data_IF_982793159676
#
_entry.id   IF_982793159676
#
_cell.length_a   1.000
_cell.length_b   1.000
_cell.length_c   1.000
_cell.angle_alpha   90.00
_cell.angle_beta   90.00
_cell.angle_gamma   90.00
#
_symmetry.space_group_name_H-M   'P 1'
#
loop_
_entity.id
_entity.type
_entity.pdbx_description
1 polymer ?
#
# COMPACT_ATOMS: atom_id res chain seq x y z
N UNK A 1 -71.06 36.15 -6.60
CA UNK A 1 -70.31 37.48 -7.01
C UNK A 1 -68.99 37.18 -7.34
N UNK A 2 -68.57 36.05 -8.81
CA UNK A 2 -67.42 35.86 -8.84
C UNK A 2 -66.75 36.40 -9.85
N UNK A 3 -65.40 37.20 -9.88
CA UNK A 3 -64.85 37.88 -10.54
C UNK A 3 -63.85 37.92 -9.93
N UNK A 4 -62.20 37.48 -10.35
CA UNK A 4 -60.90 37.83 -11.00
C UNK A 4 -60.02 38.33 -9.95
N UNK A 5 -59.45 37.56 -8.68
CA UNK A 5 -57.84 37.40 -7.93
C UNK A 5 -57.39 37.05 -9.08
N UNK A 6 -56.96 37.90 -10.09
CA UNK A 6 -55.63 37.52 -10.80
C UNK A 6 -54.89 38.93 -11.64
N UNK A 7 -54.64 39.62 -11.13
CA UNK A 7 -53.27 40.72 -12.05
C UNK A 7 -52.75 41.48 -10.83
N UNK A 8 -51.62 41.55 -10.51
CA UNK A 8 -50.66 41.60 -11.06
C UNK A 8 -49.56 41.33 -10.41
N UNK A 9 -48.62 40.26 -10.17
CA UNK A 9 -47.20 40.22 -10.48
C UNK A 9 -46.43 40.73 -11.00
N UNK A 10 -46.41 42.23 -10.67
CA UNK A 10 -45.59 43.64 -11.22
C UNK A 10 -43.92 43.02 -10.76
N UNK A 11 -43.50 42.20 -11.57
CA UNK A 11 -41.76 41.51 -12.23
C UNK A 11 -41.58 43.51 -11.94
N UNK A 12 -40.70 43.68 -10.97
CA UNK A 12 -40.02 45.17 -11.07
C UNK A 12 -38.75 44.74 -11.71
N UNK A 13 -38.97 45.35 -13.21
CA UNK A 13 -37.72 45.04 -14.16
C UNK A 13 -36.56 45.98 -13.41
N UNK A 14 -35.33 45.60 -12.24
CA UNK A 14 -34.37 46.02 -12.09
C UNK A 14 -33.48 46.68 -13.46
N UNK A 15 -33.37 47.54 -13.61
CA UNK A 15 -32.66 48.33 -14.54
C UNK A 15 -31.24 47.60 -14.54
N UNK A 16 -31.38 47.11 -15.77
CA UNK A 16 -30.08 46.18 -16.47
C UNK A 16 -28.56 47.41 -16.38
N UNK A 17 -28.67 47.94 -15.56
CA UNK A 17 -27.73 49.15 -15.96
C UNK A 17 -26.60 49.15 -14.67
N UNK A 18 -26.11 48.64 -14.18
CA UNK A 18 -24.60 48.44 -13.58
C UNK A 18 -23.99 47.01 -13.27
N UNK A 19 -24.21 46.31 -13.89
CA UNK A 19 -23.55 44.57 -13.92
C UNK A 19 -21.74 45.01 -14.83
N UNK A 20 -21.62 46.00 -15.34
CA UNK A 20 -20.03 46.43 -15.37
C UNK A 20 -19.45 46.61 -14.48
N UNK A 21 -19.74 47.23 -13.49
CA UNK A 21 -18.67 47.68 -12.80
C UNK A 21 -18.02 45.71 -12.26
N UNK A 22 -17.29 45.50 -12.66
CA UNK A 22 -16.01 44.67 -12.80
C UNK A 22 -15.56 45.27 -11.31
N UNK A 23 -15.82 44.79 -10.28
CA UNK A 23 -14.59 45.16 -8.58
C UNK A 23 -14.22 45.51 -8.46
N UNK A 24 -13.66 46.86 -9.28
CA UNK A 24 -11.85 47.36 -9.19
C UNK A 24 -11.44 47.59 -7.80
N UNK A 25 -11.01 46.06 -7.69
CA UNK A 25 -10.25 46.19 -6.91
C UNK A 25 -9.38 47.30 -6.19
N UNK A 26 -9.39 47.56 -5.06
CA UNK A 26 -8.42 48.82 -4.58
C UNK A 26 -7.00 48.54 -4.69
N UNK A 27 -6.52 50.36 -4.86
CA UNK A 27 -5.04 49.92 -5.91
C UNK A 27 -3.91 49.41 -5.13
N UNK A 28 -4.29 49.11 -3.73
CA UNK A 28 -3.55 48.68 -2.33
C UNK A 28 -3.91 47.21 -2.25
N UNK A 29 -4.54 46.80 -2.83
CA UNK A 29 -5.38 45.11 -2.24
C UNK A 29 -4.22 44.10 -3.44
N UNK A 30 -3.89 44.69 -4.72
CA UNK A 30 -3.04 43.90 -5.23
C UNK A 30 -1.29 43.63 -4.69
N UNK A 31 -1.29 44.61 -4.62
CA UNK A 31 0.49 44.55 -3.87
C UNK A 31 0.30 44.34 -2.31
N UNK A 32 -0.61 44.28 -1.59
CA UNK A 32 -0.98 43.74 0.19
C UNK A 32 -1.54 42.07 -0.42
N UNK A 33 -1.94 41.65 -1.64
CA UNK A 33 -1.82 40.14 -1.67
C UNK A 33 -1.07 39.37 -2.13
N UNK A 34 -0.30 40.21 -3.16
CA UNK A 34 1.39 39.64 -3.02
C UNK A 34 2.24 39.65 -2.07
N UNK A 35 2.30 40.37 -1.26
CA UNK A 35 3.06 40.68 -0.42
C UNK A 35 2.23 39.20 0.98
N UNK A 36 1.67 38.91 1.29
CA UNK A 36 1.05 37.95 1.88
C UNK A 36 1.32 36.77 0.94
N UNK A 37 1.59 36.56 -0.03
CA UNK A 37 1.23 35.36 -0.64
C UNK A 37 3.36 35.44 -0.91
N UNK A 38 3.70 36.19 -0.62
CA UNK A 38 5.10 36.12 -0.19
C UNK A 38 5.85 35.92 0.80
N UNK A 39 5.37 36.10 1.79
CA UNK A 39 5.63 36.05 3.09
C UNK A 39 4.76 34.61 3.66
N UNK A 40 4.03 33.74 2.56
CA UNK A 40 3.31 32.36 2.95
C UNK A 40 4.61 31.41 2.10
N UNK A 41 4.86 31.81 0.70
CA UNK A 41 5.97 31.42 0.57
C UNK A 41 7.43 31.32 1.04
N UNK A 42 7.37 32.41 1.94
CA UNK A 42 8.66 32.31 2.76
C UNK A 42 8.29 31.63 3.81
N UNK A 43 7.24 31.37 4.36
CA UNK A 43 6.79 30.49 6.14
C UNK A 43 6.99 28.89 5.69
N UNK A 44 6.43 28.87 3.93
CA UNK A 44 6.67 27.12 3.66
C UNK A 44 5.62 26.94 4.06
N UNK A 45 5.32 25.08 4.36
CA UNK A 45 4.26 24.77 4.74
C UNK A 45 3.51 25.21 5.83
N UNK A 46 2.20 24.83 6.14
CA UNK A 46 2.08 24.86 7.76
C UNK A 46 2.57 23.83 8.51
N UNK A 47 3.00 23.67 9.95
CA UNK A 47 3.50 22.51 10.32
C UNK A 47 2.42 21.35 10.41
N UNK A 48 2.41 20.34 10.64
CA UNK A 48 1.30 19.07 10.65
C UNK A 48 0.69 19.57 11.89
N UNK A 49 -0.65 19.21 12.12
CA UNK A 49 -1.25 19.52 13.94
C UNK A 49 -1.59 18.58 13.67
N UNK A 50 -1.68 18.27 14.97
CA UNK A 50 -2.22 17.26 15.87
C UNK A 50 -3.87 17.21 16.05
N UNK A 51 -4.66 16.30 15.28
CA UNK A 51 -6.25 16.95 16.07
C UNK A 51 -6.80 17.33 17.18
N UNK A 52 -5.47 16.93 17.84
CA UNK A 52 -5.97 17.05 19.36
C UNK A 52 -5.60 18.91 19.72
N UNK A 53 -4.94 19.69 18.67
CA UNK A 53 -4.53 20.59 18.68
C UNK A 53 -5.76 22.02 18.09
N UNK A 54 -6.99 21.06 18.04
CA UNK A 54 -8.20 21.87 17.58
C UNK A 54 -9.11 21.72 18.93
N UNK A 55 -9.75 22.88 19.21
CA UNK A 55 -10.67 23.69 20.34
C UNK A 55 -12.01 22.51 20.22
N UNK A 56 -12.25 22.11 19.42
CA UNK A 56 -13.37 21.07 20.15
C UNK A 56 -13.20 19.50 20.14
N UNK A 57 -11.71 19.51 20.51
CA UNK A 57 -11.19 18.24 21.08
C UNK A 57 -11.67 17.86 21.74
N UNK A 58 -12.13 16.83 22.20
CA UNK A 58 -12.76 15.69 23.66
C UNK A 58 -11.82 14.34 23.47
N UNK A 59 -10.98 13.89 23.53
CA UNK A 59 -10.81 12.26 23.77
C UNK A 59 -11.54 11.45 24.01
N UNK A 60 -12.33 11.73 25.08
CA UNK A 60 -13.81 10.55 25.51
C UNK A 60 -14.42 11.02 24.65
N UNK A 61 -14.90 11.42 23.82
CA UNK A 61 -16.26 11.79 22.95
C UNK A 61 -15.75 10.85 21.14
N UNK A 62 -13.99 11.05 21.17
CA UNK A 62 -13.23 10.41 20.09
C UNK A 62 -13.13 8.91 20.16
N UNK A 63 -12.46 8.71 21.80
CA UNK A 63 -12.94 7.13 21.30
C UNK A 63 -14.19 6.51 21.77
N UNK A 64 -15.02 7.30 22.27
CA UNK A 64 -16.44 6.48 22.25
C UNK A 64 -16.68 6.24 20.49
N UNK A 65 -16.93 7.36 19.83
CA UNK A 65 -16.95 7.34 18.51
C UNK A 65 -15.86 5.98 17.45
N UNK A 66 -14.46 5.82 18.16
CA UNK A 66 -13.44 5.51 17.60
C UNK A 66 -14.50 3.80 17.72
N UNK A 67 -15.21 3.26 19.17
CA UNK A 67 -15.85 2.16 19.16
C UNK A 67 -16.69 1.30 18.41
N UNK A 68 -17.26 2.39 17.68
CA UNK A 68 -18.52 2.50 17.19
C UNK A 68 -17.72 1.88 15.88
N UNK A 69 -16.93 2.87 15.51
CA UNK A 69 -16.42 2.69 13.92
C UNK A 69 -15.00 1.54 13.88
N UNK A 70 -14.86 0.76 15.04
CA UNK A 70 -14.55 -0.80 14.93
C UNK A 70 -15.73 -1.44 15.09
N UNK A 71 -16.93 -1.20 15.18
CA UNK A 71 -17.89 -2.27 14.98
C UNK A 71 -17.65 -3.16 16.84
N UNK A 72 -17.19 -2.09 17.50
CA UNK A 72 -17.06 -2.69 19.21
C UNK A 72 -17.65 -1.71 20.21
N UNK A 73 -18.66 -1.21 20.15
CA UNK A 73 -19.37 -0.51 21.29
C UNK A 73 -19.36 -0.68 22.29
N UNK A 74 -19.32 -2.05 22.96
CA UNK A 74 -19.45 -2.56 23.88
C UNK A 74 -17.93 -2.51 25.08
N UNK A 75 -17.04 -2.26 23.99
CA UNK A 75 -15.45 -2.89 24.59
C UNK A 75 -15.61 -1.06 25.61
N UNK A 76 -15.02 -1.59 26.87
CA UNK A 76 -15.22 -0.39 27.77
C UNK A 76 -13.63 0.17 27.27
N UNK A 77 -13.86 1.73 27.68
CA UNK A 77 -13.25 2.65 27.23
C UNK A 77 -11.64 2.49 27.65
N UNK A 78 -11.12 2.58 29.02
CA UNK A 78 -10.36 2.16 29.90
C UNK A 78 -9.23 1.04 29.01
N UNK A 79 -10.53 0.21 28.61
CA UNK A 79 -9.50 -1.07 27.80
C UNK A 79 -9.09 -0.15 26.11
N UNK A 80 -10.17 0.34 25.54
CA UNK A 80 -9.24 1.18 24.21
C UNK A 80 -8.48 2.03 24.63
N UNK A 81 -8.32 2.55 25.58
CA UNK A 81 -7.09 3.58 25.34
C UNK A 81 -5.97 3.15 25.88
N UNK A 82 -5.93 1.71 26.96
CA UNK A 82 -4.46 1.16 27.29
C UNK A 82 -4.16 0.32 25.93
N UNK A 83 -4.94 0.21 25.08
CA UNK A 83 -4.75 -0.37 23.86
C UNK A 83 -3.79 0.93 22.97
N UNK A 84 -4.45 2.19 22.86
CA UNK A 84 -4.25 3.47 22.42
C UNK A 84 -2.74 4.09 23.03
N UNK A 85 -2.67 3.51 24.27
CA UNK A 85 -1.18 4.24 24.87
C UNK A 85 -0.04 3.41 24.36
N UNK A 86 0.82 4.12 23.90
CA UNK A 86 2.51 3.62 23.86
C UNK A 86 3.37 3.93 25.37
N UNK A 87 4.06 3.26 25.58
CA UNK A 87 5.42 3.41 26.67
C UNK A 87 5.99 4.59 26.10
N UNK A 88 6.04 5.53 25.37
CA UNK A 88 6.93 6.58 25.14
C UNK A 88 5.96 7.82 25.27
N UNK A 89 4.63 7.70 25.32
CA UNK A 89 3.92 8.56 25.97
C UNK A 89 4.14 9.34 27.42
N UNK A 90 4.50 8.56 27.92
CA UNK A 90 4.69 8.91 29.37
C UNK A 90 6.20 9.57 29.74
N UNK A 91 6.97 10.17 28.63
CA UNK A 91 7.90 10.35 28.76
C UNK A 91 7.98 11.42 28.08
N UNK A 92 6.91 12.35 27.43
CA UNK A 92 6.80 13.36 27.19
C UNK A 92 6.85 14.96 28.18
N UNK A 93 7.78 15.64 27.82
CA UNK A 93 7.87 17.22 29.05
C UNK A 93 6.38 17.77 29.92
N UNK A 94 5.19 17.63 29.06
CA UNK A 94 3.95 17.78 29.27
C UNK A 94 3.05 17.00 30.38
N UNK A 95 3.60 15.60 29.97
CA UNK A 95 2.98 14.90 30.96
C UNK A 95 3.57 14.38 31.91
N UNK A 96 4.89 14.79 32.32
CA UNK A 96 6.04 14.13 33.49
C UNK A 96 6.05 15.34 34.25
N UNK A 97 5.58 16.97 33.51
CA UNK A 97 5.19 17.88 34.16
C UNK A 97 3.61 17.84 35.29
N UNK A 98 3.19 17.34 34.67
CA UNK A 98 1.55 17.35 34.85
C UNK A 98 0.67 18.19 34.92
N UNK A 99 1.27 18.75 33.71
CA UNK A 99 0.74 19.78 32.81
C UNK A 99 -0.99 19.68 32.25
N UNK A 100 -1.50 20.65 32.81
CA UNK A 100 -3.32 20.53 32.95
C UNK A 100 -3.47 20.47 31.26
N UNK A 101 -2.81 20.66 30.32
CA UNK A 101 -3.05 21.49 29.25
C UNK A 101 -2.11 20.10 28.00
N UNK A 102 -1.59 19.12 28.49
CA UNK A 102 -1.15 18.35 27.93
C UNK A 102 -2.36 17.68 26.95
N UNK A 103 -1.75 16.86 25.79
CA UNK A 103 -2.64 16.57 24.33
C UNK A 103 -2.53 15.57 23.71
N UNK A 104 -2.68 14.06 23.26
CA UNK A 104 -4.13 13.89 24.18
C UNK A 104 -4.03 14.30 25.57
N UNK A 105 -5.18 14.58 26.04
CA UNK A 105 -4.78 15.21 27.67
C UNK A 105 -4.61 13.86 28.37
N UNK A 106 -3.85 14.34 29.73
CA UNK A 106 -3.82 13.63 30.94
C UNK A 106 -5.54 13.39 31.59
N UNK A 107 -6.33 14.20 30.95
CA UNK A 107 -7.46 14.84 31.68
C UNK A 107 -8.13 13.64 32.77
N UNK A 108 -7.73 14.18 33.72
CA UNK A 108 -8.58 12.87 35.14
C UNK A 108 -9.20 12.09 35.33
N UNK A 109 -8.33 10.84 35.77
CA UNK A 109 -9.26 9.65 35.91
C UNK A 109 -8.63 8.47 35.38
N UNK A 110 -7.15 8.53 34.71
CA UNK A 110 -6.56 7.01 34.79
C UNK A 110 -5.11 7.32 35.62
N UNK A 111 -5.53 6.94 36.46
CA UNK A 111 -4.55 6.02 37.96
C UNK A 111 -3.56 4.98 37.20
N UNK A 112 -4.33 4.32 36.11
CA UNK A 112 -3.56 3.32 35.41
C UNK A 112 -2.87 3.98 34.28
N UNK A 113 -1.59 4.22 34.63
CA UNK A 113 -0.15 4.19 34.23
C UNK A 113 0.29 2.52 33.11
N UNK A 114 -1.07 2.08 32.54
CA UNK A 114 -1.05 0.61 31.70
C UNK A 114 -0.62 1.35 30.48
N UNK A 115 0.91 1.04 29.50
CA UNK A 115 0.84 0.77 28.02
C UNK A 115 0.62 -0.88 27.64
N UNK A 116 0.39 -0.58 26.41
CA UNK A 116 0.27 -1.60 25.30
C UNK A 116 0.95 -2.62 25.45
N UNK A 117 2.25 -3.12 25.58
CA UNK A 117 3.37 -3.85 25.75
C UNK A 117 3.09 -5.04 25.53
N UNK A 118 2.18 -5.52 26.82
CA UNK A 118 1.86 -6.81 26.47
C UNK A 118 0.72 -7.48 25.74
N UNK A 119 -0.25 -6.30 25.24
CA UNK A 119 -1.63 -6.39 24.43
C UNK A 119 -1.03 -6.22 22.98
N UNK A 120 0.16 -6.06 22.68
CA UNK A 120 1.18 -6.10 21.53
C UNK A 120 1.52 -7.66 21.29
N UNK A 121 2.28 -8.06 22.19
CA UNK A 121 2.32 -9.66 21.58
C UNK A 121 1.20 -10.31 21.50
N UNK A 122 0.35 -10.59 22.55
CA UNK A 122 -0.79 -11.39 22.19
C UNK A 122 -1.83 -10.83 20.62
N UNK A 123 -1.55 -9.63 20.28
CA UNK A 123 -2.53 -9.04 19.25
C UNK A 123 -1.65 -9.64 17.77
N UNK A 124 -0.19 -9.51 17.98
CA UNK A 124 0.23 -10.13 16.87
C UNK A 124 0.36 -11.43 16.85
N UNK A 125 0.13 -12.62 17.89
CA UNK A 125 0.09 -13.62 17.59
C UNK A 125 -1.60 -14.44 17.37
N UNK A 126 -2.78 -13.32 17.98
CA UNK A 126 -4.00 -13.45 17.25
C UNK A 126 -4.45 -13.25 15.86
N UNK A 127 -3.27 -12.08 15.48
CA UNK A 127 -3.26 -12.10 13.56
C UNK A 127 -2.95 -12.45 12.92
N UNK A 128 -1.31 -13.22 13.75
CA UNK A 128 -1.14 -14.22 12.44
C UNK A 128 -1.79 -15.69 12.36
N UNK A 129 -2.06 -16.04 13.47
CA UNK A 129 -2.85 -17.07 13.65
C UNK A 129 -4.18 -16.97 12.61
N UNK A 130 -5.05 -16.13 12.98
CA UNK A 130 -6.06 -15.73 11.76
C UNK A 130 -6.05 -15.58 10.20
N UNK A 131 -5.08 -14.91 10.41
CA UNK A 131 -4.55 -14.50 8.73
C UNK A 131 -4.55 -15.53 8.12
N UNK A 132 -3.58 -16.47 8.77
CA UNK A 132 -3.36 -18.04 8.02
C UNK A 132 -4.24 -18.78 8.14
N UNK A 133 -5.36 -19.64 8.91
CA UNK A 133 -6.49 -19.79 8.95
C UNK A 133 -7.36 -19.70 8.24
N UNK A 134 -7.64 -17.86 7.79
CA UNK A 134 -8.85 -17.72 7.09
C UNK A 134 -7.82 -17.80 5.52
N UNK A 135 -6.49 -17.53 5.09
CA UNK A 135 -6.43 -17.97 4.09
C UNK A 135 -6.41 -19.43 3.58
N UNK A 136 -6.49 -20.60 4.61
CA UNK A 136 -6.48 -21.96 4.60
C UNK A 136 -7.52 -22.19 3.92
N UNK A 137 -8.63 -21.27 5.27
CA UNK A 137 -10.22 -22.02 4.52
C UNK A 137 -10.53 -21.67 3.52
N UNK A 138 -10.23 -20.02 2.90
CA UNK A 138 -10.08 -19.71 1.09
C UNK A 138 -9.40 -20.81 0.52
N UNK A 139 -8.38 -20.89 0.40
CA UNK A 139 -7.55 -21.60 -0.17
C UNK A 139 -7.12 -23.06 0.03
N UNK A 140 -7.96 -24.29 0.51
CA UNK A 140 -8.00 -25.77 0.56
C UNK A 140 -7.01 -26.17 -0.08
N UNK A 141 -6.68 -26.15 -1.55
CA UNK A 141 -5.37 -26.63 -2.16
C UNK A 141 -4.25 -26.01 -2.58
N UNK A 142 -4.14 -24.61 -1.63
CA UNK A 142 -2.78 -24.24 -1.62
C UNK A 142 -1.61 -24.85 -0.97
N UNK A 143 -0.35 -24.83 -1.55
CA UNK A 143 0.49 -24.81 -0.46
C UNK A 143 0.70 -23.86 0.63
N UNK A 144 1.96 -24.62 1.92
CA UNK A 144 1.48 -23.79 2.96
C UNK A 144 2.88 -22.57 3.21
N UNK A 145 3.16 -22.83 1.85
CA UNK A 145 4.79 -21.44 1.57
C UNK A 145 3.65 -20.40 0.89
N UNK A 146 2.87 -20.54 -0.09
CA UNK A 146 1.87 -18.93 -0.71
C UNK A 146 0.98 -18.99 0.76
N UNK A 147 0.41 -19.61 1.37
CA UNK A 147 -0.58 -19.41 2.75
C UNK A 147 0.64 -18.21 3.39
N UNK A 148 1.99 -18.74 3.74
CA UNK A 148 3.20 -17.95 4.94
C UNK A 148 3.02 -16.67 3.55
N UNK A 149 3.17 -16.84 2.36
CA UNK A 149 3.63 -15.51 1.77
C UNK A 149 2.72 -14.36 1.47
N UNK A 150 1.21 -14.90 1.52
CA UNK A 150 0.31 -13.98 1.74
C UNK A 150 0.06 -13.20 2.91
N UNK A 151 0.15 -14.52 4.26
CA UNK A 151 -0.04 -13.79 5.63
C UNK A 151 0.88 -12.65 5.83
N UNK A 152 2.23 -13.17 5.25
CA UNK A 152 3.37 -12.16 5.03
C UNK A 152 3.46 -10.79 4.26
N UNK A 153 2.48 -10.88 3.10
CA UNK A 153 2.26 -9.71 2.86
C UNK A 153 1.16 -8.88 3.73
N UNK A 154 0.60 -9.33 4.26
CA UNK A 154 -0.72 -8.55 4.86
C UNK A 154 -0.70 -8.06 5.94
N UNK A 155 0.28 -8.89 6.39
CA UNK A 155 0.68 -8.28 8.09
C UNK A 155 1.87 -7.49 7.96
N UNK A 156 2.50 -7.30 6.98
CA UNK A 156 3.47 -6.42 7.07
C UNK A 156 3.77 -4.86 7.57
N UNK A 157 4.32 -4.92 8.71
CA UNK A 157 4.40 -3.68 9.27
C UNK A 157 3.79 -1.97 8.77
N UNK A 158 4.30 -2.15 7.28
CA UNK A 158 3.81 -1.04 6.94
C UNK A 158 2.09 -1.05 6.51
N UNK A 159 1.78 -1.96 5.35
CA UNK A 159 0.27 -1.99 5.48
C UNK A 159 -0.76 -2.50 7.07
N UNK A 160 -0.24 -2.75 7.90
CA UNK A 160 -0.85 -2.40 9.23
C UNK A 160 -0.76 -1.49 9.90
N UNK A 161 0.27 -0.38 9.77
CA UNK A 161 0.23 0.76 9.49
C UNK A 161 -0.52 1.67 9.11
N UNK A 162 -0.53 1.38 7.58
CA UNK A 162 -1.32 2.59 6.79
C UNK A 162 -3.19 1.96 7.34
N UNK A 163 -3.09 0.74 7.25
CA UNK A 163 -4.70 0.75 7.86
C UNK A 163 -5.19 1.19 9.57
N UNK A 164 -4.20 1.25 9.82
CA UNK A 164 -4.08 2.16 11.43
C UNK A 164 -4.17 3.17 10.97
N UNK A 165 -3.74 3.77 9.95
CA UNK A 165 -4.39 5.03 9.60
C UNK A 165 -5.58 5.65 9.07
N UNK A 166 -5.78 4.59 8.34
CA UNK A 166 -7.07 4.49 8.02
C UNK A 166 -8.74 4.35 8.86
N UNK A 167 -8.11 3.38 9.72
CA UNK A 167 -9.26 3.63 10.97
C UNK A 167 -9.25 4.86 11.67
N UNK A 168 -8.18 5.68 11.30
CA UNK A 168 -8.03 7.11 12.62
C UNK A 168 -7.01 6.65 13.48
N UNK A 169 -6.32 5.37 13.88
CA UNK A 169 -5.67 5.55 15.14
C UNK A 169 -4.57 6.54 15.31
N UNK A 170 -4.12 6.82 14.23
CA UNK A 170 -3.22 8.24 14.26
C UNK A 170 -3.57 9.34 14.81
N UNK A 171 -4.72 9.68 14.97
CA UNK A 171 -5.41 11.01 16.02
C UNK A 171 -5.55 10.26 17.08
N UNK A 172 -5.70 9.57 17.76
CA UNK A 172 -6.27 8.66 19.05
C UNK A 172 -5.23 8.05 19.94
N UNK A 173 -3.92 7.81 19.11
CA UNK A 173 -2.63 7.18 19.75
C UNK A 173 -2.13 7.93 20.53
N UNK A 174 -1.94 7.88 21.73
CA UNK A 174 -1.18 8.48 22.84
C UNK A 174 0.22 8.04 22.67
N UNK A 175 1.37 8.81 22.78
CA UNK A 175 2.56 8.26 21.90
C UNK A 175 3.41 9.58 21.86
N UNK A 176 4.99 9.95 22.44
CA UNK A 176 5.53 10.79 22.45
C UNK A 176 6.17 11.36 20.80
N UNK A 177 6.11 10.60 19.65
CA UNK A 177 6.31 11.75 18.57
C UNK A 177 5.71 11.96 18.37
N UNK A 178 5.58 13.19 17.11
CA UNK A 178 4.40 13.21 16.46
C UNK A 178 4.90 13.97 15.03
N UNK A 179 4.58 13.58 13.64
CA UNK A 179 3.35 12.51 13.52
C UNK A 179 3.86 10.94 14.00
N UNK A 180 2.79 10.58 14.41
CA UNK A 180 2.94 8.90 15.20
C UNK A 180 4.05 7.85 13.60
N UNK A 181 5.14 7.55 14.65
CA UNK A 181 6.02 6.25 13.34
C UNK A 181 4.85 5.19 13.33
N UNK A 182 5.59 4.27 11.78
CA UNK A 182 4.64 3.23 11.40
C UNK A 182 4.72 2.08 12.65
N UNK A 183 5.66 1.75 13.05
CA UNK A 183 5.86 0.91 14.41
C UNK A 183 4.91 1.29 15.34
N UNK A 184 4.90 2.30 16.14
CA UNK A 184 3.72 2.62 17.09
C UNK A 184 2.78 2.98 15.84
N UNK A 185 2.06 3.37 14.94
CA UNK A 185 0.49 2.62 14.74
C UNK A 185 0.66 1.23 14.51
N UNK A 186 1.14 0.42 13.93
CA UNK A 186 1.26 -1.10 13.79
C UNK A 186 1.12 -1.77 15.16
N UNK A 187 1.63 -1.44 16.31
CA UNK A 187 1.50 -2.16 17.89
C UNK A 187 0.49 -1.35 18.14
N UNK A 188 -0.28 -0.45 18.14
CA UNK A 188 -1.26 0.28 18.74
C UNK A 188 -2.23 -0.56 17.84
N UNK A 189 -2.32 -0.80 16.92
CA UNK A 189 -2.98 -1.95 15.82
C UNK A 189 -3.68 -3.17 16.73
N UNK A 190 -2.18 -3.72 16.67
CA UNK A 190 -1.67 -5.49 17.20
C UNK A 190 -2.58 -5.35 18.40
N UNK A 191 -2.21 -4.04 19.27
CA UNK A 191 -3.14 -4.04 20.66
C UNK A 191 -4.68 -4.14 20.67
N UNK A 192 -4.86 -3.21 19.87
CA UNK A 192 -6.46 -2.96 19.92
C UNK A 192 -6.88 -4.29 19.48
N UNK A 193 -6.38 -5.43 18.58
CA UNK A 193 -6.62 -6.93 18.15
C UNK A 193 -6.62 -7.56 19.74
N UNK A 194 -5.74 -7.04 20.25
CA UNK A 194 -6.00 -7.89 21.55
C UNK A 194 -6.97 -7.48 22.89
N UNK A 195 -7.37 -6.43 22.52
CA UNK A 195 -8.26 -5.56 23.30
C UNK A 195 -9.31 -5.95 23.64
N UNK A 196 -9.72 -6.01 22.18
CA UNK A 196 -11.40 -6.17 22.03
C UNK A 196 -11.80 -8.06 22.01
N UNK A 197 -13.02 -7.70 22.31
CA UNK A 197 -13.26 -9.91 22.38
C UNK A 197 -13.00 -10.68 21.11
N UNK A 198 -13.06 -11.47 21.37
CA UNK A 198 -12.30 -12.30 20.08
C UNK A 198 -12.92 -12.48 18.95
N UNK A 199 -14.58 -12.63 19.27
CA UNK A 199 -15.20 -12.54 18.06
C UNK A 199 -15.26 -11.21 16.94
N UNK A 200 -15.48 -10.01 18.03
CA UNK A 200 -14.98 -8.55 17.36
C UNK A 200 -13.52 -8.92 16.63
N UNK A 201 -12.75 -9.23 17.01
CA UNK A 201 -10.99 -8.77 16.76
C UNK A 201 -11.02 -9.94 15.67
N UNK A 202 -11.83 -10.99 15.21
CA UNK A 202 -11.45 -11.48 14.10
C UNK A 202 -12.60 -10.96 13.07
N UNK A 203 -13.55 -10.40 13.66
CA UNK A 203 -14.25 -9.50 12.95
C UNK A 203 -13.30 -8.10 12.18
N UNK A 204 -12.65 -7.40 13.39
CA UNK A 204 -12.14 -6.21 12.11
C UNK A 204 -10.79 -6.93 11.05
N UNK A 205 -10.08 -8.15 11.95
CA UNK A 205 -8.92 -8.83 10.93
C UNK A 205 -9.78 -8.96 9.62
N UNK A 206 -10.51 -10.01 9.63
CA UNK A 206 -11.61 -9.81 8.49
C UNK A 206 -11.86 -8.73 7.12
N UNK A 207 -12.35 -7.82 8.13
CA UNK A 207 -13.16 -6.59 7.26
C UNK A 207 -11.77 -5.49 6.74
N UNK A 208 -11.03 -5.69 7.24
CA UNK A 208 -9.77 -4.81 7.43
C UNK A 208 -8.62 -5.34 6.78
N UNK A 209 -8.19 -5.99 7.24
CA UNK A 209 -6.90 -7.25 6.87
C UNK A 209 -6.89 -7.80 5.98
N UNK A 210 -7.95 -8.93 6.00
CA UNK A 210 -8.32 -9.26 4.90
C UNK A 210 -9.35 -8.90 3.50
N UNK A 211 -9.75 -7.80 4.00
CA UNK A 211 -10.14 -6.96 2.62
C UNK A 211 -9.23 -6.45 1.75
N UNK A 212 -8.26 -7.07 1.93
CA UNK A 212 -6.81 -6.39 1.61
C UNK A 212 -6.41 -7.07 0.08
N UNK A 213 -6.75 -8.45 0.67
CA UNK A 213 -6.76 -9.34 -0.72
C UNK A 213 -7.43 -8.69 -2.05
N UNK A 214 -8.34 -7.65 -2.03
CA UNK A 214 -9.24 -8.10 -3.64
C UNK A 214 -8.36 -6.68 -4.21
N UNK A 215 -7.42 -6.18 -3.32
CA UNK A 215 -6.08 -5.40 -4.52
C UNK A 215 -4.83 -6.04 -4.28
N UNK A 216 -4.65 -7.24 -3.94
CA UNK A 216 -3.56 -7.88 -4.29
C UNK A 216 -3.13 -8.60 -5.32
N UNK A 217 -2.08 -8.52 -6.28
CA UNK A 217 -1.84 -9.59 -6.83
C UNK A 217 -1.17 -10.87 -6.19
N UNK A 218 -1.87 -11.91 -6.24
CA UNK A 218 -1.48 -13.45 -5.77
C UNK A 218 0.32 -13.77 -6.08
N UNK A 219 -0.24 -13.91 -7.73
CA UNK A 219 1.17 -13.99 -8.38
C UNK A 219 2.48 -13.49 -8.21
N UNK A 220 2.38 -12.51 -7.43
CA UNK A 220 3.25 -11.45 -7.37
C UNK A 220 4.11 -11.76 -6.03
N UNK A 221 3.01 -11.93 -5.16
CA UNK A 221 3.77 -12.31 -4.03
C UNK A 221 3.82 -13.21 -3.07
N UNK A 222 4.17 -15.10 -4.67
CA UNK A 222 4.73 -16.27 -4.36
C UNK A 222 5.55 -15.80 -5.73
N UNK A 223 6.51 -15.28 -5.77
CA UNK A 223 7.61 -15.98 -7.53
C UNK A 223 8.39 -16.65 -6.92
N UNK A 224 8.22 -17.78 -7.77
CA UNK A 224 9.04 -19.21 -7.26
C UNK A 224 9.93 -19.22 -8.77
N UNK A 225 11.32 -19.42 -7.98
CA UNK A 225 12.60 -19.25 -8.82
C UNK A 225 12.49 -20.22 -10.20
N UNK A 226 12.08 -21.60 -9.80
CA UNK A 226 11.68 -22.87 -10.85
C UNK A 226 10.37 -22.79 -10.90
N UNK A 227 8.97 -22.23 -11.51
CA UNK A 227 7.98 -22.82 -11.80
C UNK A 227 7.68 -23.54 -12.08
N UNK A 228 8.22 -24.15 -13.94
CA UNK A 228 7.95 -25.53 -14.60
C UNK A 228 8.64 -26.70 -13.51
N UNK A 229 9.88 -26.51 -12.90
CA UNK A 229 10.32 -27.69 -12.24
C UNK A 229 9.03 -28.37 -11.34
N UNK A 230 8.66 -26.82 -10.41
CA UNK A 230 7.61 -26.82 -9.51
C UNK A 230 7.04 -27.95 -9.71
N UNK A 231 6.35 -27.24 -11.22
CA UNK A 231 4.80 -27.82 -11.43
C UNK A 231 5.08 -29.36 -11.82
N UNK A 232 5.83 -29.73 -12.54
CA UNK A 232 6.36 -31.21 -12.96
C UNK A 232 6.38 -31.83 -11.47
N UNK A 233 7.07 -31.57 -10.61
CA UNK A 233 7.23 -32.33 -9.52
C UNK A 233 6.11 -32.26 -8.89
N UNK A 234 5.15 -31.28 -8.82
CA UNK A 234 4.06 -31.07 -7.87
C UNK A 234 2.66 -32.13 -8.89
N UNK A 235 2.85 -32.45 -10.46
CA UNK A 235 1.95 -33.11 -11.35
C UNK A 235 2.31 -34.13 -11.41
N UNK A 236 3.85 -34.80 -10.85
CA UNK A 236 4.07 -36.33 -10.98
C UNK A 236 3.76 -36.85 -9.87
N UNK A 237 3.77 -35.83 -8.57
CA UNK A 237 3.32 -36.45 -7.21
C UNK A 237 1.79 -36.75 -7.17
N UNK A 238 1.05 -35.56 -7.42
CA UNK A 238 -0.58 -35.71 -7.07
C UNK A 238 -1.30 -36.77 -8.48
N UNK A 239 -0.72 -36.49 -9.62
CA UNK A 239 -1.53 -37.12 -10.82
C UNK A 239 -0.67 -37.98 -11.38
N UNK A 240 0.27 -37.81 -11.67
CA UNK A 240 1.62 -39.15 -12.74
C UNK A 240 1.01 -38.49 -13.83
N UNK A 241 1.11 -36.92 -14.18
CA UNK A 241 0.69 -36.57 -15.42
C UNK A 241 1.90 -35.77 -15.95
N UNK A 242 2.39 -36.42 -17.01
CA UNK A 242 3.69 -35.37 -17.80
C UNK A 242 3.00 -34.34 -17.98
N UNK A 243 3.64 -32.88 -18.32
CA UNK A 243 3.48 -31.94 -17.90
C UNK A 243 4.46 -31.49 -19.25
N UNK A 244 3.71 -30.77 -20.61
CA UNK A 244 4.78 -30.51 -22.08
C UNK A 244 4.54 -29.01 -22.21
N UNK A 245 5.33 -28.38 -22.25
CA UNK A 245 4.87 -26.39 -22.43
C UNK A 245 5.57 -26.23 -23.89
N UNK A 246 4.29 -25.83 -24.80
CA UNK A 246 4.31 -25.57 -25.75
C UNK A 246 3.94 -23.66 -26.16
N UNK A 247 4.88 -23.52 -26.94
CA UNK A 247 4.68 -21.94 -27.65
C UNK A 247 3.10 -21.94 -28.78
N UNK A 248 1.92 -21.02 -27.90
CA UNK A 248 0.89 -21.11 -28.40
C UNK A 248 0.81 -19.88 -30.15
N UNK A 249 1.69 -18.51 -29.39
CA UNK A 249 2.00 -17.41 -30.17
C UNK A 249 3.00 -16.59 -30.01
N UNK A 250 3.39 -16.27 -31.17
CA UNK A 250 4.62 -15.32 -31.40
C UNK A 250 3.83 -13.55 -32.06
N UNK A 251 4.74 -12.31 -31.62
CA UNK A 251 4.28 -11.55 -32.22
C UNK A 251 5.56 -10.63 -31.95
N UNK A 252 5.85 -9.57 -32.95
CA UNK A 252 7.44 -8.94 -32.88
C UNK A 252 8.70 -9.48 -32.33
N UNK A 253 8.91 -10.90 -33.04
CA UNK A 253 9.73 -11.42 -32.41
C UNK A 253 11.96 -11.28 -32.63
N UNK A 254 11.57 -9.81 -33.45
CA UNK A 254 12.59 -9.37 -34.11
C UNK A 254 12.34 -7.78 -34.04
N UNK A 255 11.80 -7.57 -32.84
CA UNK A 255 11.02 -5.90 -32.67
C UNK A 255 12.15 -5.98 -31.00
N UNK A 256 12.07 -4.24 -30.46
CA UNK A 256 12.61 -4.33 -28.79
C UNK A 256 11.35 -4.63 -28.19
N UNK A 257 9.82 -5.11 -28.61
CA UNK A 257 9.11 -5.98 -27.47
C UNK A 257 8.72 -7.01 -27.94
N UNK A 258 9.18 -8.24 -28.21
CA UNK A 258 8.93 -9.21 -28.02
C UNK A 258 8.00 -9.65 -27.73
N UNK A 259 6.72 -10.63 -28.12
CA UNK A 259 5.85 -10.83 -27.16
C UNK A 259 5.66 -12.53 -27.26
N UNK A 260 5.87 -13.50 -26.65
CA UNK A 260 5.78 -15.29 -27.03
C UNK A 260 4.43 -15.22 -25.69
N UNK A 261 4.14 -16.29 -26.59
CA UNK A 261 2.58 -16.92 -25.34
C UNK A 261 2.73 -18.03 -25.52
N UNK A 262 3.55 -18.83 -24.44
CA UNK A 262 3.44 -19.89 -23.97
C UNK A 262 2.50 -20.61 -23.72
N UNK A 263 1.90 -21.98 -23.52
CA UNK A 263 0.71 -23.12 -22.92
C UNK A 263 1.38 -24.42 -22.26
N UNK A 264 1.06 -24.68 -21.42
CA UNK A 264 1.76 -25.73 -20.87
C UNK A 264 0.10 -27.24 -20.66
N UNK A 265 1.09 -27.70 -21.60
CA UNK A 265 -0.58 -29.35 -21.88
C UNK A 265 0.08 -30.35 -20.56
N UNK A 266 -1.03 -30.70 -19.82
CA UNK A 266 -0.83 -32.48 -19.99
C UNK A 266 -1.62 -33.15 -20.26
N UNK A 267 -2.17 -34.07 -20.40
CA UNK A 267 -2.86 -35.27 -21.32
C UNK A 267 -3.59 -35.00 -22.50
N UNK A 268 -2.96 -33.77 -23.80
CA UNK A 268 -3.13 -33.09 -24.99
C UNK A 268 -4.31 -31.38 -23.96
N UNK A 269 -4.33 -31.64 -23.05
CA UNK A 269 -5.40 -30.45 -22.00
C UNK A 269 -4.61 -29.42 -21.64
N UNK A 270 -5.09 -28.20 -22.36
CA UNK A 270 -4.19 -26.94 -21.54
C UNK A 270 -4.21 -26.53 -20.27
N UNK A 271 -3.76 -26.51 -19.21
CA UNK A 271 -3.76 -25.90 -17.51
C UNK A 271 -3.14 -25.11 -17.57
N UNK A 272 -2.21 -24.05 -18.05
CA UNK A 272 -2.04 -23.42 -18.70
C UNK A 272 -1.34 -22.44 -19.49
N UNK A 273 -1.55 -21.01 -19.51
CA UNK A 273 -1.05 -20.25 -20.42
C UNK A 273 0.10 -18.66 -19.89
N UNK A 274 0.77 -18.42 -20.27
CA UNK A 274 1.70 -17.25 -19.78
C UNK A 274 2.32 -16.86 -20.64
N UNK A 275 2.32 -15.10 -20.79
CA UNK A 275 3.65 -14.15 -22.04
C UNK A 275 4.55 -14.13 -21.58
N UNK A 276 5.28 -13.47 -22.15
CA UNK A 276 6.59 -13.72 -21.71
C UNK A 276 7.61 -12.94 -23.15
N UNK A 277 8.16 -11.60 -22.31
CA UNK A 277 9.41 -11.10 -23.64
C UNK A 277 10.59 -12.18 -24.12
N UNK A 278 10.74 -13.32 -23.65
CA UNK A 278 11.52 -14.42 -24.05
C UNK A 278 10.50 -15.35 -24.16
N UNK A 279 11.34 -16.50 -25.13
CA UNK A 279 10.48 -17.95 -24.33
C UNK A 279 10.86 -18.84 -23.27
N UNK A 280 11.66 -18.57 -23.05
CA UNK A 280 11.93 -19.44 -21.22
C UNK A 280 10.92 -18.42 -20.19
N UNK A 281 10.80 -16.81 -20.03
CA UNK A 281 10.22 -16.34 -19.33
C UNK A 281 8.10 -16.73 -19.49
N UNK A 282 7.89 -16.63 -21.03
CA UNK A 282 6.74 -17.05 -21.69
C UNK A 282 6.61 -18.63 -21.06
N UNK A 283 7.40 -19.95 -20.90
CA UNK A 283 7.10 -21.10 -20.02
C UNK A 283 6.98 -20.12 -18.38
N UNK A 284 7.70 -19.99 -18.15
CA UNK A 284 7.89 -20.02 -16.40
C UNK A 284 6.55 -19.60 -16.28
N UNK A 285 5.92 -18.03 -16.87
CA UNK A 285 4.72 -17.48 -16.62
C UNK A 285 3.43 -18.66 -16.72
N UNK A 286 3.85 -19.08 -17.96
CA UNK A 286 2.75 -20.42 -18.37
C UNK A 286 2.55 -21.58 -16.92
N UNK A 287 4.02 -21.49 -16.76
CA UNK A 287 3.78 -22.45 -15.12
C UNK A 287 3.10 -22.44 -13.98
N UNK A 288 3.84 -20.84 -13.65
CA UNK A 288 2.88 -20.36 -12.68
C UNK A 288 1.27 -20.53 -12.44
N UNK A 289 1.23 -19.29 -13.75
CA UNK A 289 -0.62 -19.80 -13.73
C UNK A 289 -1.17 -21.45 -13.91
N UNK A 290 -0.09 -22.07 -14.51
CA UNK A 290 -1.19 -23.60 -14.28
C UNK A 290 -1.02 -23.88 -12.67
N UNK A 291 0.17 -23.27 -11.46
CA UNK A 291 0.19 -24.14 -10.25
C UNK A 291 -1.17 -23.22 -9.93
N UNK A 292 -1.38 -21.81 -10.02
CA UNK A 292 -2.23 -21.11 -9.37
C UNK A 292 -3.72 -21.37 -9.86
N UNK A 293 -3.99 -21.99 -10.93
CA UNK A 293 -5.18 -22.98 -11.22
C UNK A 293 -5.29 -23.98 -10.22
N UNK A 294 -3.90 -25.16 -10.16
CA UNK A 294 -3.91 -26.01 -9.50
C UNK A 294 -4.45 -25.87 -8.36
N UNK A 295 -3.85 -25.02 -7.26
CA UNK A 295 -4.69 -24.32 -6.07
C UNK A 295 -5.85 -23.76 -5.90
N UNK A 296 -6.53 -23.69 -7.06
CA UNK A 296 -7.70 -22.84 -6.99
C UNK A 296 -7.56 -20.74 -6.63
N UNK A 297 -6.56 -20.54 -6.92
CA UNK A 297 -6.15 -19.88 -7.16
C UNK A 297 -6.57 -18.94 -8.52
N UNK A 298 -7.64 -18.66 -9.13
CA UNK A 298 -8.11 -17.90 -10.10
C UNK A 298 -8.33 -16.79 -10.13
N UNK A 299 -8.31 -15.74 -11.31
CA UNK A 299 -9.33 -14.86 -10.94
C UNK A 299 -10.43 -14.18 -10.45
N UNK A 300 -11.27 -15.62 -10.99
CA UNK A 300 -12.83 -15.16 -10.53
C UNK A 300 -12.93 -16.10 -9.35
N UNK A 301 -11.98 -16.03 -8.46
CA UNK A 301 -12.27 -16.68 -7.29
C UNK A 301 -12.24 -15.52 -5.97
N UNK A 302 -13.78 -15.89 -5.65
CA UNK A 302 -14.24 -15.08 -4.36
C UNK A 302 -13.86 -15.44 -3.01
N UNK A 303 -13.24 -14.61 -2.38
CA UNK A 303 -12.54 -15.02 -0.96
C UNK A 303 -14.24 -15.09 -0.13
N UNK A 304 -14.25 -15.87 0.71
CA UNK A 304 -15.67 -16.09 1.67
C UNK A 304 -15.79 -14.95 2.74
N UNK A 305 -15.64 -13.72 2.09
CA UNK A 305 -15.71 -12.51 3.37
C UNK A 305 -16.90 -12.41 4.23
N UNK A 306 -18.14 -13.15 3.48
CA UNK A 306 -18.96 -12.53 4.45
C UNK A 306 -19.99 -14.18 4.82
N UNK A 307 -19.61 -15.34 4.63
CA UNK A 307 -19.48 -16.75 5.19
C UNK A 307 -19.12 -16.73 5.92
N UNK A 308 -18.27 -16.64 6.95
CA UNK A 308 -17.65 -16.95 7.93
C UNK A 308 -17.96 -15.95 9.34
N UNK A 309 -19.53 -15.85 9.70
CA UNK A 309 -20.07 -15.46 10.91
C UNK A 309 -19.93 -16.55 12.09
N UNK A 310 -19.29 -17.72 11.68
CA UNK A 310 -19.10 -18.42 12.36
C UNK A 310 -18.23 -19.19 12.95
N UNK A 311 -17.54 -18.21 13.58
CA UNK A 311 -16.17 -17.81 14.58
C UNK A 311 -15.66 -19.50 14.66
N UNK A 312 -16.40 -20.63 15.25
CA UNK A 312 -16.35 -21.74 15.11
C UNK A 312 -15.58 -22.65 13.83
N UNK A 313 -15.46 -21.99 12.80
CA UNK A 313 -14.51 -22.62 11.68
C UNK A 313 -13.86 -22.25 11.23
N UNK A 314 -13.19 -20.86 11.89
CA UNK A 314 -11.85 -21.11 11.46
C UNK A 314 -10.45 -21.50 12.70
N UNK A 315 -10.97 -21.92 13.37
CA UNK A 315 -9.81 -22.43 14.78
C UNK A 315 -9.49 -24.37 14.23
N UNK A 316 -10.90 -24.79 13.15
CA UNK A 316 -10.19 -25.90 12.71
C UNK A 316 -9.26 -26.08 11.03
N UNK A 317 -9.09 -24.48 10.44
CA UNK A 317 -8.36 -24.31 10.02
C UNK A 317 -6.64 -23.83 10.60
N UNK A 318 -6.76 -24.07 11.56
CA UNK A 318 -5.32 -24.02 12.21
C UNK A 318 -3.89 -25.17 12.10
N UNK A 319 -4.22 -26.18 11.44
CA UNK A 319 -3.27 -26.92 10.91
C UNK A 319 -3.12 -26.30 9.18
N UNK A 320 -1.44 -26.73 9.65
CA UNK A 320 -0.56 -26.30 8.26
C UNK A 320 -1.05 -27.25 7.02
N UNK A 321 -0.88 -26.57 6.03
CA UNK A 321 -1.11 -27.23 4.62
C UNK A 321 0.24 -28.34 4.14
N UNK A 322 0.10 -28.90 3.20
CA UNK A 322 1.46 -29.58 2.77
C UNK A 322 2.29 -28.46 2.53
N UNK A 323 3.72 -29.30 2.47
CA UNK A 323 4.82 -27.90 1.83
C UNK A 323 5.29 -28.45 0.53
N UNK A 324 5.51 -27.30 -0.66
CA UNK A 324 6.14 -27.56 -1.29
C UNK A 324 7.38 -28.21 -1.46
N UNK A 325 8.54 -27.90 -0.71
CA UNK A 325 9.61 -28.78 -0.43
C UNK A 325 9.37 -30.39 -0.38
N UNK A 326 8.40 -30.84 0.34
CA UNK A 326 8.48 -31.91 0.74
C UNK A 326 8.01 -32.54 -0.74
N UNK A 327 7.16 -32.15 -1.40
CA UNK A 327 7.14 -32.55 -3.24
C UNK A 327 8.12 -32.09 -4.14
N UNK A 328 8.84 -31.19 -3.74
CA UNK A 328 9.92 -31.40 -4.73
C UNK A 328 11.20 -31.87 -4.39
N UNK A 329 11.24 -31.90 -3.39
CA UNK A 329 12.61 -32.39 -2.35
C UNK A 329 13.22 -31.09 -1.70
N UNK A 330 14.54 -31.42 -1.25
CA UNK A 330 15.42 -30.45 -1.03
C UNK A 330 16.36 -29.75 -1.84
N UNK A 331 16.87 -30.24 -3.16
CA UNK A 331 17.16 -29.84 -4.23
C UNK A 331 17.28 -28.58 -4.98
N UNK A 332 15.38 -28.60 -4.78
CA UNK A 332 14.76 -27.60 -5.57
C UNK A 332 14.84 -26.24 -5.05
N UNK A 333 15.18 -24.80 -5.35
CA UNK A 333 14.60 -23.74 -5.17
C UNK A 333 13.61 -22.76 -5.69
N UNK A 334 13.18 -22.74 -4.20
CA UNK A 334 11.71 -21.79 -4.31
C UNK A 334 11.39 -20.95 -4.15
N UNK A 335 12.47 -20.18 -3.40
CA UNK A 335 12.24 -18.69 -3.80
C UNK A 335 13.54 -18.17 -4.17
N UNK A 336 13.20 -16.83 -5.57
CA UNK A 336 14.24 -16.31 -5.31
C UNK A 336 14.87 -15.64 -4.81
N UNK A 337 16.51 -16.03 -4.29
CA UNK A 337 17.90 -15.06 -3.26
C UNK A 337 17.42 -13.68 -3.94
N UNK A 338 16.72 -12.91 -3.06
CA UNK A 338 17.03 -11.32 -3.24
C UNK A 338 18.48 -10.60 -3.22
N UNK A 339 18.94 -11.03 -4.61
CA UNK A 339 20.74 -10.07 -4.31
C UNK A 339 20.28 -8.80 -4.30
N UNK A 340 19.19 -8.26 -3.90
CA UNK A 340 19.41 -6.98 -3.85
C UNK A 340 19.80 -6.29 -1.96
N UNK A 341 19.75 -7.45 -1.55
CA UNK A 341 20.66 -6.91 -0.21
C UNK A 341 22.06 -6.81 0.03
N UNK A 342 23.00 -7.44 -1.08
CA UNK A 342 24.16 -6.80 -0.76
C UNK A 342 24.96 -6.15 -1.61
N UNK A 343 23.90 -5.14 -1.86
CA UNK A 343 24.77 -4.31 -3.60
C UNK A 343 25.20 -2.62 -2.23
N UNK A 344 26.38 -2.85 -2.00
CA UNK A 344 26.88 -1.24 -1.55
C UNK A 344 26.30 -0.47 -1.84
N UNK A 345 25.74 1.09 -0.94
CA UNK A 345 25.30 2.02 -2.11
C UNK A 345 26.03 2.52 -2.98
N UNK A 346 25.64 2.87 -4.26
CA UNK A 346 26.44 2.76 -4.99
C UNK A 346 26.90 4.60 -5.16
N UNK A 347 28.55 4.35 -5.08
CA UNK A 347 29.33 5.46 -4.68
C UNK A 347 29.72 6.44 -5.24
N UNK A 348 28.43 7.74 -5.36
CA UNK A 348 28.18 8.06 -6.91
C UNK A 348 29.80 9.43 -6.77
N UNK A 349 30.44 9.45 -6.14
CA UNK A 349 31.78 10.08 -6.44
C UNK A 349 32.68 8.81 -6.73
N UNK A 350 32.49 7.35 -6.72
CA UNK A 350 33.35 6.29 -7.83
C UNK A 350 32.27 6.61 -9.05
N UNK A 351 31.48 6.40 -9.09
CA UNK A 351 31.15 6.28 -10.41
C UNK A 351 31.32 7.63 -11.02
N UNK A 352 30.95 8.59 -10.63
CA UNK A 352 31.40 9.99 -11.59
C UNK A 352 33.05 10.40 -11.60
N UNK A 353 33.83 9.31 -10.76
CA UNK A 353 35.14 9.50 -11.03
C UNK A 353 35.35 8.48 -12.74
N UNK A 354 34.84 7.04 -12.72
CA UNK A 354 34.87 6.36 -13.46
C UNK A 354 34.15 6.71 -14.73
N UNK A 355 33.28 7.53 -14.59
CA UNK A 355 32.86 8.16 -16.23
C UNK A 355 33.58 9.26 -16.96
N UNK A 356 33.68 9.80 -15.72
CA UNK A 356 35.13 10.94 -16.04
C UNK A 356 36.55 10.41 -16.39
N UNK A 357 36.79 9.09 -15.84
CA UNK A 357 38.39 8.41 -16.48
C UNK A 357 38.26 7.35 -17.40
N UNK A 358 37.20 6.56 -17.93
CA UNK A 358 36.83 5.67 -18.50
C UNK A 358 36.00 5.87 -19.60
N UNK A 359 35.05 6.43 -19.27
CA UNK A 359 33.77 6.60 -19.81
C UNK A 359 33.92 7.82 -20.72
N UNK A 360 34.47 9.51 -20.03
CA UNK A 360 34.53 10.54 -20.86
C UNK A 360 35.81 10.32 -21.81
N UNK A 361 36.91 9.94 -21.59
CA UNK A 361 38.42 9.51 -22.40
C UNK A 361 37.86 8.89 -23.71
N UNK A 362 36.48 7.79 -23.30
CA UNK A 362 36.70 7.18 -24.73
C UNK A 362 35.57 7.99 -25.38
N UNK A 363 34.30 8.24 -24.84
CA UNK A 363 33.11 8.84 -25.68
C UNK A 363 33.45 10.34 -25.96
N UNK A 364 33.98 10.98 -25.29
CA UNK A 364 34.84 12.60 -24.93
C UNK A 364 33.80 13.38 -23.99
N UNK A 365 34.27 14.67 -23.85
CA UNK A 365 32.64 15.69 -23.37
C UNK A 365 31.47 15.55 -24.21
N UNK A 366 30.58 15.44 -23.49
CA UNK A 366 29.05 15.79 -24.62
C UNK A 366 29.05 17.23 -24.49
N UNK A 367 28.38 17.50 -25.67
CA UNK A 367 28.29 19.10 -26.13
C UNK A 367 26.88 19.71 -25.27
N UNK A 368 26.89 19.00 -24.21
CA UNK A 368 25.55 19.95 -23.42
C UNK A 368 25.85 21.64 -23.02
N UNK A 369 27.63 21.78 -22.85
CA UNK A 369 27.40 23.07 -22.78
C UNK A 369 27.04 24.22 -23.81
N UNK A 370 26.62 24.24 -24.58
CA UNK A 370 25.35 25.33 -25.02
C UNK A 370 23.78 24.78 -25.74
N UNK A 371 22.98 24.07 -25.28
CA UNK A 371 21.38 24.22 -24.74
C UNK A 371 21.06 24.68 -23.88
N UNK A 372 21.95 25.32 -22.97
CA UNK A 372 20.71 26.34 -21.96
C UNK A 372 20.25 27.77 -23.15
N UNK A 373 20.68 28.20 -23.95
CA UNK A 373 20.19 29.12 -24.64
C UNK A 373 19.35 29.19 -25.27
N UNK A 374 19.26 27.49 -25.38
CA UNK A 374 18.18 27.16 -26.59
C UNK A 374 16.73 26.87 -25.50
N UNK A 375 16.87 26.92 -24.64
CA UNK A 375 15.37 26.47 -23.14
C UNK A 375 15.34 27.59 -22.70
N UNK A 376 16.26 28.66 -22.29
CA UNK A 376 15.75 30.11 -21.36
C UNK A 376 14.15 30.50 -22.78
N UNK A 377 13.47 31.16 -22.05
CA UNK A 377 12.90 31.77 -22.57
C UNK A 377 13.14 33.40 -22.88
N UNK A 378 13.45 33.97 -24.27
CA UNK A 378 13.85 34.98 -24.68
C UNK A 378 14.87 35.10 -25.60
N UNK A 379 15.93 34.14 -25.60
CA UNK A 379 16.92 34.21 -26.89
C UNK A 379 16.37 34.28 -28.52
N UNK A 380 16.33 35.05 -28.95
CA UNK A 380 15.58 35.30 -30.25
C UNK A 380 16.06 34.02 -31.66
N UNK A 381 16.95 33.25 -31.55
CA UNK A 381 17.71 32.59 -32.31
C UNK A 381 16.98 31.21 -32.15
N UNK A 382 15.33 31.08 -32.69
CA UNK A 382 14.43 29.56 -32.82
C UNK A 382 15.28 29.06 -34.02
N UNK A 383 16.05 28.06 -33.82
CA UNK A 383 15.80 27.00 -34.61
C UNK A 383 14.69 26.03 -34.39
N UNK A 384 13.87 25.88 -35.48
CA UNK A 384 12.82 24.91 -35.42
C UNK A 384 13.22 23.21 -35.04
N UNK A 385 12.07 22.94 -34.60
CA UNK A 385 12.77 22.00 -34.07
C UNK A 385 12.93 20.66 -34.95
N UNK A 386 12.36 21.32 -35.83
CA UNK A 386 13.19 20.06 -36.91
C UNK A 386 14.89 19.48 -37.14
N UNK A 387 15.33 20.25 -36.32
CA UNK A 387 16.88 19.90 -36.67
C UNK A 387 17.67 19.81 -35.28
N UNK A 388 16.79 18.95 -34.57
CA UNK A 388 17.82 18.44 -33.60
C UNK A 388 17.96 16.85 -33.50
N UNK A 389 18.84 16.58 -34.16
CA UNK A 389 19.36 15.36 -34.31
C UNK A 389 20.48 15.18 -33.02
N UNK A 390 19.35 14.78 -32.28
CA UNK A 390 20.15 14.13 -31.02
C UNK A 390 21.32 12.75 -31.76
N UNK A 391 22.66 13.08 -31.28
CA UNK A 391 23.19 12.06 -31.48
C UNK A 391 22.99 10.86 -31.15
N UNK A 392 23.10 9.60 -32.41
CA UNK A 392 22.21 8.22 -32.09
C UNK A 392 23.31 7.82 -30.78
N UNK A 393 23.11 7.27 -29.90
CA UNK A 393 24.26 5.96 -29.22
C UNK A 393 24.59 4.87 -29.79
N UNK A 394 24.89 4.75 -31.21
CA UNK A 394 25.39 3.24 -31.48
C UNK A 394 26.61 3.51 -31.52
N UNK A 395 27.40 3.76 -30.92
CA UNK A 395 29.45 3.31 -30.52
C UNK A 395 29.61 3.43 -29.17
N UNK A 396 29.11 2.69 -28.55
CA UNK A 396 29.79 1.96 -26.98
C UNK A 396 29.30 0.36 -26.93
N UNK A 397 30.18 -0.37 -27.12
CA UNK A 397 30.02 -1.93 -26.57
C UNK A 397 31.18 -2.11 -25.87
#
# INVERSE_FOLDING_TARGET
MISLISSLLSVTKRPVLSIFCRFIRARWERPYLKDLYHRRMLAGAEPLLSRSAYPNWNYDSEIYAFGHRIDAPETDKDVLIRALTDSSFYQRADIAEESSNAQPSKQESYEIKEHNKQLIQLGNELLWKSTCAYLRYGLLNAPEELIISLALKLTADEQIANLATYLGINNLIRTAEFPPSNVSLCNAFKALIAALPYERAIALIRNVVMAQLVDLDIEEVFPLAEPLAVLRCFMSSRSGMEIEPRLLRSAGEISAEPVFIAGIYANKKLIGQGPGETISIAVDMAAMDALMRCWGVTADKKFPFNELDSLNNLDSFNKSHYSLQDICGPSLILKFVDLEKEQEPINVKEVALRYKKEIEAVVGIPLRRRLRHKFSRGTFGKRSFRYINKPKIYQIC
#
